data_IF_530221492694
#
_entry.id   IF_530221492694
#
_cell.length_a   1.000
_cell.length_b   1.000
_cell.length_c   1.000
_cell.angle_alpha   90.00
_cell.angle_beta   90.00
_cell.angle_gamma   90.00
#
_symmetry.space_group_name_H-M   'P 1'
#
loop_
_entity.id
_entity.type
_entity.pdbx_description
1 polymer ?
#
# COMPACT_ATOMS: atom_id res chain seq x y z
N UNK A 1 7.95 25.14 0.10
CA UNK A 1 8.30 23.64 0.48
C UNK A 1 8.02 23.68 -1.39
N UNK A 2 8.80 22.41 -1.84
CA UNK A 2 8.72 22.32 -3.30
C UNK A 2 7.85 20.25 -3.15
N UNK A 3 6.42 20.71 -3.22
CA UNK A 3 5.56 20.01 -2.86
C UNK A 3 5.83 18.54 -4.10
N UNK A 4 6.15 18.75 -5.27
CA UNK A 4 6.84 18.02 -6.41
C UNK A 4 7.44 16.58 -6.61
N UNK A 5 8.09 16.52 -4.93
CA UNK A 5 9.46 15.65 -4.55
C UNK A 5 8.92 14.03 -4.04
N UNK A 6 7.69 14.46 -3.45
CA UNK A 6 7.58 13.03 -2.88
C UNK A 6 6.97 12.00 -3.72
N UNK A 7 6.13 11.54 -4.47
CA UNK A 7 5.82 10.89 -5.39
C UNK A 7 6.51 9.97 -6.03
N UNK A 8 7.92 10.64 -6.70
CA UNK A 8 8.85 9.82 -7.66
C UNK A 8 10.41 9.75 -6.84
N UNK A 9 10.48 9.33 -5.96
CA UNK A 9 11.70 9.60 -5.12
C UNK A 9 12.10 8.29 -4.61
N UNK A 10 12.13 7.37 -5.84
CA UNK A 10 12.68 5.74 -5.61
C UNK A 10 14.10 6.28 -4.54
N UNK A 11 14.31 6.28 -3.14
CA UNK A 11 15.22 6.71 -2.49
C UNK A 11 16.13 5.57 -2.81
N UNK A 12 17.30 5.63 -3.15
CA UNK A 12 18.37 4.54 -3.19
C UNK A 12 18.72 3.85 -2.28
N UNK A 13 18.71 4.33 -1.30
CA UNK A 13 18.77 3.29 0.53
C UNK A 13 17.21 2.52 0.36
N UNK A 14 16.48 2.60 -0.44
CA UNK A 14 15.41 1.79 -0.86
C UNK A 14 15.98 -0.26 -1.87
N UNK A 15 17.12 0.69 -2.04
CA UNK A 15 17.50 -0.83 -3.40
C UNK A 15 17.48 -2.60 -2.61
N UNK A 16 18.24 -1.75 -1.16
CA UNK A 16 18.52 -3.17 -0.47
C UNK A 16 17.71 -3.52 0.68
N UNK A 17 16.32 -3.69 0.37
CA UNK A 17 15.80 -3.76 1.71
C UNK A 17 14.41 -4.74 1.40
N UNK A 18 13.75 -5.40 1.78
CA UNK A 18 12.78 -6.33 2.07
C UNK A 18 11.63 -5.64 2.45
N UNK A 19 10.63 -5.04 1.31
CA UNK A 19 9.15 -4.44 1.85
C UNK A 19 8.20 -5.48 2.15
N UNK A 20 7.16 -5.24 2.85
CA UNK A 20 6.15 -6.05 3.70
C UNK A 20 4.74 -5.80 3.06
N UNK A 21 5.19 -6.12 1.43
CA UNK A 21 3.59 -5.60 0.93
C UNK A 21 2.68 -7.13 1.14
N UNK A 22 1.45 -6.18 0.70
CA UNK A 22 0.45 -6.92 0.29
C UNK A 22 0.46 -8.30 -0.27
N UNK A 23 1.40 -8.03 -1.77
CA UNK A 23 1.38 -9.23 -2.55
C UNK A 23 2.80 -10.09 -1.79
N UNK A 24 3.29 -9.66 -1.49
CA UNK A 24 4.73 -10.79 -1.05
C UNK A 24 3.94 -11.30 0.54
N UNK A 25 3.10 -11.50 0.74
CA UNK A 25 2.49 -12.61 1.88
C UNK A 25 1.28 -13.47 0.93
N UNK A 26 0.76 -12.86 -0.22
CA UNK A 26 -0.65 -13.57 -0.75
C UNK A 26 -0.32 -14.14 -2.36
N UNK A 27 0.89 -14.47 -2.29
CA UNK A 27 1.93 -14.90 -3.78
C UNK A 27 0.97 -14.32 -4.96
N UNK A 28 1.08 -13.18 -4.53
CA UNK A 28 0.81 -11.88 -5.61
C UNK A 28 1.50 -12.25 -6.61
N UNK A 29 1.04 -12.40 -8.08
CA UNK A 29 2.17 -12.14 -9.47
C UNK A 29 3.01 -10.91 -8.99
N UNK A 30 2.57 -9.65 -9.07
CA UNK A 30 2.70 -8.31 -8.60
C UNK A 30 3.27 -8.36 -7.54
N UNK A 31 4.37 -9.30 -6.37
CA UNK A 31 5.49 -9.17 -5.79
C UNK A 31 6.21 -8.25 -5.74
N UNK A 32 6.64 -7.96 -4.58
CA UNK A 32 8.06 -6.74 -4.69
C UNK A 32 9.61 -7.71 -5.53
N UNK A 33 9.71 -9.04 -4.90
CA UNK A 33 10.59 -9.97 -5.39
C UNK A 33 10.24 -10.46 -7.06
N UNK A 34 8.60 -10.51 -7.58
CA UNK A 34 8.60 -10.32 -9.02
C UNK A 34 8.78 -9.27 -9.66
N UNK A 35 8.42 -8.55 -9.78
CA UNK A 35 8.42 -6.89 -9.91
C UNK A 35 10.10 -6.44 -9.84
N UNK A 36 11.17 -6.76 -9.15
CA UNK A 36 12.07 -6.19 -9.37
C UNK A 36 12.72 -7.10 -9.67
N UNK A 37 12.81 -8.09 -9.58
CA UNK A 37 13.72 -9.21 -10.23
C UNK A 37 13.53 -9.96 -10.92
N UNK A 38 12.42 -10.45 -10.79
CA UNK A 38 11.85 -11.70 -12.40
C UNK A 38 11.35 -10.27 -13.28
N UNK A 39 10.61 -9.74 -13.13
CA UNK A 39 9.99 -8.88 -14.40
C UNK A 39 11.03 -7.60 -14.72
N UNK A 40 11.94 -6.76 -13.56
CA UNK A 40 12.74 -5.85 -13.67
C UNK A 40 12.28 -4.98 -14.56
N UNK A 41 11.16 -4.44 -14.01
CA UNK A 41 10.02 -3.14 -14.20
C UNK A 41 10.44 -2.09 -13.10
N UNK A 42 10.66 -0.59 -14.31
CA UNK A 42 10.97 0.00 -14.30
C UNK A 42 10.11 0.49 -13.47
N UNK A 43 9.51 1.87 -12.27
CA UNK A 43 8.81 2.34 -11.15
C UNK A 43 7.91 3.10 -11.91
N UNK A 44 8.23 3.44 -13.34
CA UNK A 44 7.10 4.59 -14.65
C UNK A 44 6.08 3.60 -15.06
N UNK A 45 6.45 2.20 -15.15
CA UNK A 45 5.86 1.62 -15.50
C UNK A 45 4.91 0.83 -14.35
N UNK A 46 5.17 0.66 -12.95
CA UNK A 46 4.02 0.69 -12.25
C UNK A 46 2.58 2.15 -11.69
N UNK A 47 1.80 1.60 -12.85
CA UNK A 47 0.85 2.99 -12.68
C UNK A 47 -0.32 2.86 -11.25
N UNK A 48 0.50 3.60 -10.47
CA UNK A 48 -0.62 3.42 -9.38
C UNK A 48 -1.93 3.95 -9.72
N UNK A 49 -3.23 2.80 -9.16
CA UNK A 49 -4.53 3.07 -10.02
C UNK A 49 -5.45 3.98 -8.57
N UNK A 50 -6.58 4.49 -9.52
CA UNK A 50 -7.35 5.78 -8.85
C UNK A 50 -7.35 5.67 -6.74
N UNK A 51 -7.67 4.46 -6.68
CA UNK A 51 -7.60 4.27 -5.13
C UNK A 51 -6.45 4.47 -4.41
N UNK A 52 -5.58 3.99 -4.93
CA UNK A 52 -4.13 4.31 -4.47
C UNK A 52 -3.53 6.03 -4.48
N UNK A 53 -3.61 6.48 -5.26
CA UNK A 53 -3.79 7.62 -5.32
C UNK A 53 -4.55 8.70 -4.34
N UNK A 54 -5.71 8.19 -4.31
CA UNK A 54 -6.81 8.91 -3.68
C UNK A 54 -6.26 8.51 -1.90
N UNK A 55 -5.88 7.10 -1.72
CA UNK A 55 -5.45 6.79 -0.47
C UNK A 55 -4.38 7.70 0.19
N UNK A 56 -3.23 8.13 -0.60
CA UNK A 56 -2.19 8.84 -0.43
C UNK A 56 -2.57 10.31 -0.35
N UNK A 57 -3.30 10.73 -1.38
CA UNK A 57 -3.79 11.97 -1.00
C UNK A 57 -4.88 12.69 0.33
N UNK A 58 -5.57 11.49 0.42
CA UNK A 58 -6.36 11.61 1.45
C UNK A 58 -5.33 11.62 2.69
N UNK A 59 -4.43 10.71 3.04
CA UNK A 59 -3.35 10.71 4.46
C UNK A 59 -2.38 11.93 3.86
N UNK A 60 -1.91 12.39 3.13
CA UNK A 60 -1.34 13.50 2.96
C UNK A 60 -2.19 15.02 3.62
N UNK A 61 -3.53 14.99 2.94
CA UNK A 61 -4.37 16.22 3.13
C UNK A 61 -4.46 15.89 5.17
N UNK A 62 -5.23 15.01 5.43
CA UNK A 62 -4.97 14.75 7.12
C UNK A 62 -3.92 15.04 7.78
N UNK A 63 -2.94 14.54 7.59
CA UNK A 63 -1.15 14.82 8.10
C UNK A 63 -1.32 16.35 8.06
N UNK A 64 -1.14 17.42 6.49
CA UNK A 64 -1.64 18.84 6.43
C UNK A 64 -2.17 19.32 7.73
N UNK A 65 -2.95 18.97 7.41
CA UNK A 65 -4.34 19.53 8.81
C UNK A 65 -3.86 19.76 9.62
N UNK A 66 -3.33 18.09 10.51
CA UNK A 66 -2.84 18.19 11.77
C UNK A 66 -1.55 19.20 12.02
N UNK A 67 -0.85 19.55 11.18
CA UNK A 67 0.54 20.28 10.96
C UNK A 67 -0.07 21.83 10.76
N UNK A 68 -1.75 21.89 10.87
CA UNK A 68 -1.68 23.32 11.00
C UNK A 68 -1.92 24.00 9.74
N UNK A 69 -2.16 23.50 8.90
CA UNK A 69 -3.04 23.91 7.44
C UNK A 69 -3.86 24.28 7.69
N UNK A 70 -4.75 25.29 7.24
CA UNK A 70 -5.80 25.32 6.84
C UNK A 70 -6.86 24.56 6.27
N UNK A 71 -7.79 24.01 7.10
CA UNK A 71 -8.77 22.85 6.27
C UNK A 71 -8.96 23.06 4.92
N UNK A 72 -9.39 24.09 4.86
CA UNK A 72 -10.10 24.53 3.58
C UNK A 72 -8.73 24.21 2.25
N UNK A 73 -7.48 24.53 2.61
CA UNK A 73 -6.61 24.96 1.69
C UNK A 73 -6.57 23.72 1.19
N UNK A 74 -5.49 22.59 2.44
CA UNK A 74 -5.17 20.80 2.63
C UNK A 74 -6.10 20.49 1.91
N UNK A 75 -7.75 20.37 2.03
CA UNK A 75 -8.83 20.13 0.97
C UNK A 75 -8.29 20.27 -0.03
N UNK A 76 -8.27 21.43 -0.61
CA UNK A 76 -8.56 21.63 -2.09
C UNK A 76 -7.51 21.53 -2.87
N UNK A 77 -6.31 21.75 -2.07
CA UNK A 77 -5.15 21.28 -2.18
C UNK A 77 -4.96 19.74 -2.98
N UNK A 78 -5.14 19.03 -2.31
CA UNK A 78 -5.06 17.52 -2.23
C UNK A 78 -6.15 16.90 -2.78
N UNK A 79 -7.35 17.18 -3.53
CA UNK A 79 -8.01 17.12 -3.88
C UNK A 79 -7.96 17.76 -5.74
N UNK A 80 -6.98 18.34 -5.63
CA UNK A 80 -6.59 19.06 -7.28
C UNK A 80 -5.68 17.98 -7.58
N UNK A 81 -4.46 17.64 -6.72
CA UNK A 81 -3.29 16.63 -6.62
C UNK A 81 -4.03 15.32 -7.30
N UNK A 82 -5.09 14.76 -6.76
CA UNK A 82 -6.11 13.95 -7.10
C UNK A 82 -6.73 13.47 -8.09
N UNK A 83 -6.87 14.83 -8.97
CA UNK A 83 -7.74 14.86 -9.80
C UNK A 83 -6.93 15.27 -11.61
N UNK A 84 -5.42 15.41 -11.15
CA UNK A 84 -4.66 15.27 -12.10
C UNK A 84 -3.82 14.03 -12.01
N UNK A 85 -4.54 13.08 -11.44
CA UNK A 85 -4.13 11.02 -12.01
C UNK A 85 -4.79 11.23 -13.53
N UNK A 86 -3.41 10.31 -14.00
CA UNK A 86 -4.03 9.78 -15.16
C UNK A 86 -4.58 8.50 -15.43
N UNK A 87 -5.73 8.20 -15.72
CA UNK A 87 -6.82 7.08 -15.50
C UNK A 87 -5.80 5.93 -16.56
N UNK A 88 -5.69 4.82 -16.14
CA UNK A 88 -4.94 3.83 -16.71
C UNK A 88 -5.92 2.74 -17.65
N UNK A 89 -6.83 3.39 -17.46
CA UNK A 89 -8.23 2.60 -18.51
C UNK A 89 -9.54 2.97 -17.97
N UNK A 90 -10.95 3.08 -18.51
CA UNK A 90 -12.45 3.23 -18.45
C UNK A 90 -12.73 3.07 -17.23
N UNK A 91 -12.25 1.97 -16.37
CA UNK A 91 -12.59 1.27 -15.22
C UNK A 91 -12.25 2.69 -13.70
N UNK A 92 -10.73 3.06 -13.77
CA UNK A 92 -9.77 3.58 -13.63
C UNK A 92 -10.55 4.93 -13.15
N UNK A 93 -10.65 5.57 -14.55
CA UNK A 93 -11.60 6.74 -14.49
C UNK A 93 -12.82 7.04 -13.95
N UNK A 94 -13.26 6.07 -13.87
CA UNK A 94 -14.73 5.56 -13.58
C UNK A 94 -14.58 5.58 -11.52
N UNK A 95 -13.72 4.97 -11.14
CA UNK A 95 -13.25 4.79 -10.16
C UNK A 95 -12.81 6.33 -9.14
N UNK A 96 -11.81 7.21 -10.76
CA UNK A 96 -11.36 8.64 -10.16
C UNK A 96 -12.78 9.64 -10.22
N UNK A 97 -13.39 9.34 -10.56
CA UNK A 97 -14.36 10.04 -10.02
C UNK A 97 -15.01 9.43 -8.93
N UNK A 98 -15.28 8.08 -8.46
CA UNK A 98 -16.15 7.99 -7.00
C UNK A 98 -14.85 8.70 -6.07
N UNK A 99 -13.58 8.54 -6.02
CA UNK A 99 -12.58 8.75 -4.94
C UNK A 99 -12.60 10.16 -4.97
N UNK A 100 -12.70 11.09 -5.90
CA UNK A 100 -12.71 12.63 -6.06
C UNK A 100 -14.06 12.77 -5.28
N UNK A 101 -15.37 12.39 -5.85
CA UNK A 101 -16.79 12.25 -4.59
C UNK A 101 -16.51 11.64 -3.65
N UNK A 102 -15.72 11.19 -2.66
CA UNK A 102 -15.70 10.75 -1.50
C UNK A 102 -14.51 11.23 -0.72
N UNK A 103 -13.93 11.94 -1.63
CA UNK A 103 -12.50 12.59 -1.18
C UNK A 103 -12.96 12.88 0.66
N UNK A 104 -13.80 14.29 0.62
CA UNK A 104 -13.52 15.12 1.82
C UNK A 104 -14.55 14.12 2.99
N UNK A 105 -15.09 12.99 2.75
CA UNK A 105 -15.69 12.66 3.71
C UNK A 105 -14.75 11.38 4.42
N UNK A 106 -13.59 10.93 3.46
CA UNK A 106 -13.11 10.00 3.80
C UNK A 106 -11.62 11.13 4.71
N UNK A 107 -11.20 11.76 4.39
CA UNK A 107 -10.49 13.34 5.25
C UNK A 107 -11.58 13.35 5.81
N UNK A 108 -12.51 13.58 6.55
CA UNK A 108 -13.06 13.91 7.78
C UNK A 108 -12.95 12.83 8.87
N UNK A 109 -13.03 11.54 8.28
CA UNK A 109 -13.44 10.82 9.50
C UNK A 109 -11.59 10.29 9.23
N UNK A 110 -10.67 10.43 8.35
CA UNK A 110 -9.17 10.17 8.93
C UNK A 110 -9.10 10.92 10.19
N UNK A 111 -9.59 12.54 10.15
CA UNK A 111 -8.99 13.66 10.96
C UNK A 111 -9.77 13.25 12.28
N UNK A 112 -11.02 12.97 12.02
CA UNK A 112 -11.80 12.86 13.34
C UNK A 112 -11.01 11.36 14.04
N UNK A 113 -10.58 10.39 13.55
CA UNK A 113 -9.75 9.30 14.00
C UNK A 113 -8.79 9.66 14.53
N UNK A 114 -7.60 10.57 14.02
CA UNK A 114 -6.50 10.64 14.57
C UNK A 114 -6.70 12.05 15.82
N UNK A 115 -7.43 12.73 15.58
CA UNK A 115 -8.13 13.22 16.99
C UNK A 115 -8.62 12.31 18.11
N UNK A 116 -9.45 11.53 17.41
CA UNK A 116 -9.99 10.60 19.03
C UNK A 116 -8.54 10.04 19.42
N UNK A 117 -7.18 9.48 18.61
CA UNK A 117 -6.07 8.79 19.30
C UNK A 117 -5.63 9.99 20.37
N UNK A 118 -5.40 11.29 20.43
CA UNK A 118 -5.22 12.03 21.02
C UNK A 118 -3.69 12.16 20.89
N UNK A 119 -3.31 11.57 19.93
CA UNK A 119 -1.71 11.34 19.89
C UNK A 119 -0.89 12.36 18.83
N UNK A 120 0.31 13.21 19.54
CA UNK A 120 1.15 14.25 18.59
C UNK A 120 1.80 13.42 17.22
N UNK A 121 1.87 13.01 16.50
CA UNK A 121 2.94 12.58 15.72
C UNK A 121 4.29 13.01 15.67
N UNK A 122 5.16 12.79 16.00
CA UNK A 122 6.49 13.17 16.14
C UNK A 122 7.14 13.46 14.71
N UNK A 123 6.97 12.47 13.54
CA UNK A 123 7.51 12.61 12.19
C UNK A 123 6.19 11.73 11.42
N UNK A 124 6.20 12.06 10.39
CA UNK A 124 5.31 11.36 8.95
C UNK A 124 6.20 10.37 7.84
N UNK A 125 5.68 9.56 7.79
CA UNK A 125 6.52 8.94 6.53
C UNK A 125 8.01 8.28 6.86
N UNK A 126 8.27 8.55 8.07
CA UNK A 126 9.17 7.56 8.87
C UNK A 126 10.12 6.69 8.21
N UNK A 127 10.96 5.75 7.27
CA UNK A 127 11.59 5.05 6.98
C UNK A 127 11.98 4.17 8.10
N UNK A 128 11.23 3.03 8.57
CA UNK A 128 11.91 2.16 9.67
C UNK A 128 12.52 0.75 9.14
N UNK A 129 13.43 0.57 9.32
CA UNK A 129 14.47 -0.55 8.68
C UNK A 129 15.39 -1.22 9.86
N UNK A 130 15.21 -2.70 9.97
CA UNK A 130 15.87 -3.30 11.29
C UNK A 130 16.75 -4.71 10.13
N UNK A 131 17.68 -5.28 11.00
CA UNK A 131 18.54 -6.99 10.34
C UNK A 131 17.33 -7.78 10.91
N UNK A 132 17.18 -8.91 10.03
CA UNK A 132 16.24 -10.10 10.93
C UNK A 132 17.26 -11.16 10.62
N UNK A 133 17.46 -12.27 11.52
CA UNK A 133 18.27 -13.40 11.75
C UNK A 133 17.70 -14.08 10.56
N UNK A 134 19.29 -13.95 9.88
CA UNK A 134 18.86 -14.65 8.29
C UNK A 134 18.97 -14.39 6.91
N UNK A 135 18.63 -12.97 7.28
CA UNK A 135 18.54 -12.14 5.92
C UNK A 135 19.54 -11.60 5.60
N UNK A 136 20.24 -11.03 4.72
CA UNK A 136 21.41 -10.13 4.23
C UNK A 136 20.97 -8.98 4.05
N UNK A 137 19.50 -8.85 3.96
CA UNK A 137 19.09 -7.41 3.72
C UNK A 137 18.38 -7.07 4.64
N UNK A 138 18.24 -5.70 5.03
CA UNK A 138 17.05 -5.29 5.93
C UNK A 138 15.91 -5.64 5.62
N UNK A 139 14.79 -5.46 6.62
CA UNK A 139 13.47 -5.62 6.16
C UNK A 139 12.23 -4.78 6.75
N UNK A 140 11.86 -3.48 6.17
CA UNK A 140 11.13 -2.79 6.82
C UNK A 140 10.14 -2.05 5.85
N UNK A 141 10.40 -0.53 6.18
CA UNK A 141 9.34 0.37 5.25
C UNK A 141 8.91 1.56 6.01
N UNK A 142 7.90 2.30 5.06
CA UNK A 142 7.16 3.87 6.01
C UNK A 142 6.25 3.29 6.56
N UNK A 143 6.40 3.77 8.03
CA UNK A 143 5.37 3.90 8.91
C UNK A 143 4.64 5.21 7.97
N UNK A 144 3.64 5.81 8.26
CA UNK A 144 2.65 6.88 8.01
C UNK A 144 2.76 7.87 9.16
N UNK A 145 2.59 7.63 10.05
CA UNK A 145 3.21 8.18 11.43
C UNK A 145 3.70 7.97 12.84
N UNK A 146 4.47 8.38 13.08
CA UNK A 146 5.36 8.11 14.04
C UNK A 146 4.69 8.99 15.35
N UNK A 147 4.81 8.58 16.76
CA UNK A 147 4.45 8.99 18.02
C UNK A 147 5.50 8.24 19.24
N UNK A 148 4.94 8.94 19.77
CA UNK A 148 5.90 8.09 21.37
C UNK A 148 6.07 7.15 21.40
N UNK A 149 5.03 6.40 21.61
CA UNK A 149 4.86 5.22 22.40
C UNK A 149 4.58 4.18 21.11
N UNK A 150 4.05 4.68 20.21
CA UNK A 150 2.80 3.61 18.94
C UNK A 150 3.29 4.21 17.82
N UNK A 151 2.99 3.77 16.85
CA UNK A 151 2.94 4.21 15.22
C UNK A 151 1.97 4.04 14.65
N UNK A 152 1.48 4.71 14.20
CA UNK A 152 -0.04 4.63 12.98
C UNK A 152 -0.08 4.38 11.55
N UNK A 153 -0.76 3.13 11.35
CA UNK A 153 -0.98 2.93 9.93
C UNK A 153 -1.75 3.38 9.71
N UNK A 154 -2.06 4.27 8.46
CA UNK A 154 -3.58 4.65 7.61
C UNK A 154 -3.99 3.84 6.80
N UNK A 155 -4.83 3.44 6.47
CA UNK A 155 -5.94 2.63 5.42
C UNK A 155 -7.14 3.26 5.22
N UNK A 156 -7.28 3.58 3.63
CA UNK A 156 -8.47 3.82 3.22
C UNK A 156 -9.03 3.12 2.26
N UNK A 157 -10.66 3.11 2.81
CA UNK A 157 -11.26 2.20 1.92
C UNK A 157 -12.05 3.34 0.85
N UNK A 158 -12.61 3.10 -0.48
CA UNK A 158 -13.37 3.65 -1.53
C UNK A 158 -14.27 2.80 -2.42
N UNK A 159 -15.60 3.14 -1.95
CA UNK A 159 -16.47 3.06 -2.40
C UNK A 159 -16.06 1.76 -4.27
N UNK A 160 -16.35 1.26 -4.77
CA UNK A 160 -15.70 0.60 -6.01
C UNK A 160 -16.94 0.59 -7.00
N UNK A 161 -16.83 1.55 -8.09
CA UNK A 161 -17.16 1.71 -9.33
C UNK A 161 -17.34 -0.02 -10.02
N UNK A 162 -18.70 0.25 -10.15
CA UNK A 162 -19.42 -1.37 -11.07
C UNK A 162 -19.66 -1.01 -12.31
N UNK A 163 -19.72 -1.89 -12.77
CA UNK A 163 -19.08 -1.78 -14.61
C UNK A 163 -21.08 -1.51 -15.19
N UNK A 164 -21.38 -1.40 -14.29
CA UNK A 164 -22.74 -0.93 -14.50
C UNK A 164 -23.35 0.53 -14.35
N UNK A 165 -23.72 1.56 -15.37
CA UNK A 165 -24.44 2.44 -15.35
C UNK A 165 -25.80 2.37 -14.97
N UNK A 166 -26.53 3.13 -14.14
CA UNK A 166 -27.79 3.05 -13.42
C UNK A 166 -28.73 4.15 -14.85
N UNK A 167 -29.71 4.16 -14.65
CA UNK A 167 -30.67 4.42 -15.57
C UNK A 167 -30.50 6.12 -15.73
N UNK A 168 -30.50 6.67 -14.73
CA UNK A 168 -30.23 8.07 -14.73
C UNK A 168 -28.64 8.39 -15.22
N UNK A 169 -27.72 7.92 -15.87
CA UNK A 169 -26.49 7.88 -16.20
C UNK A 169 -25.64 7.64 -14.76
N UNK A 170 -25.76 7.66 -13.57
CA UNK A 170 -24.95 7.39 -12.51
C UNK A 170 -23.92 6.45 -12.28
N UNK A 171 -22.91 6.20 -11.55
CA UNK A 171 -22.35 5.08 -12.27
C UNK A 171 -22.23 4.26 -10.59
N UNK A 172 -22.66 2.68 -10.59
CA UNK A 172 -23.24 2.14 -9.63
C UNK A 172 -22.16 1.72 -9.23
N UNK A 173 -22.22 1.96 -7.87
CA UNK A 173 -21.11 1.69 -6.98
C UNK A 173 -21.25 0.76 -5.84
N UNK A 174 -20.19 0.04 -5.03
CA UNK A 174 -20.37 -1.05 -4.26
C UNK A 174 -19.63 -0.58 -2.86
N UNK A 175 -20.19 -0.16 -2.18
CA UNK A 175 -19.80 0.58 -0.76
C UNK A 175 -18.22 -0.27 0.25
N UNK A 176 -17.79 0.17 0.71
CA UNK A 176 -16.76 -0.63 1.35
C UNK A 176 -17.31 -1.41 2.27
N UNK A 177 -17.14 -2.29 2.99
CA UNK A 177 -17.93 -2.89 4.37
C UNK A 177 -16.78 -2.59 5.50
N UNK A 178 -17.32 -2.56 6.64
CA UNK A 178 -17.13 -2.03 8.15
C UNK A 178 -15.99 -3.25 8.50
N UNK A 179 -15.02 -2.66 8.47
CA UNK A 179 -13.79 -3.93 9.14
C UNK A 179 -14.31 -4.26 10.33
N UNK A 180 -14.63 -5.84 10.87
CA UNK A 180 -14.03 -6.22 12.22
C UNK A 180 -13.14 -6.18 12.96
N UNK A 181 -11.91 -6.64 12.05
CA UNK A 181 -10.48 -6.96 12.33
C UNK A 181 -9.58 -6.41 11.16
N UNK A 182 -8.47 -6.04 11.36
CA UNK A 182 -7.56 -5.66 10.14
C UNK A 182 -7.50 -6.76 9.66
N UNK A 183 -7.38 -6.05 8.34
CA UNK A 183 -6.75 -7.52 7.25
C UNK A 183 -5.22 -7.93 7.33
N UNK A 184 -5.12 -9.69 7.01
CA UNK A 184 -3.94 -10.69 7.36
C UNK A 184 -2.81 -9.69 7.38
N UNK A 185 -2.82 -9.64 5.66
CA UNK A 185 -1.84 -8.59 5.04
C UNK A 185 -1.28 -7.24 5.84
N UNK A 186 -2.41 -6.52 6.09
CA UNK A 186 -2.10 -5.39 7.40
C UNK A 186 -1.20 -5.58 8.60
N UNK A 187 -2.01 -6.86 9.20
CA UNK A 187 -1.57 -6.90 10.54
C UNK A 187 0.53 -7.44 10.13
N UNK A 188 0.38 -8.43 8.92
CA UNK A 188 1.72 -8.61 8.56
C UNK A 188 2.72 -7.38 8.17
N UNK A 189 2.41 -6.60 7.14
CA UNK A 189 2.80 -5.27 7.33
C UNK A 189 3.48 -3.97 8.67
N UNK A 190 2.08 -4.24 9.39
CA UNK A 190 2.71 -3.37 10.81
C UNK A 190 3.63 -4.11 11.62
N UNK A 191 3.38 -5.51 11.29
CA UNK A 191 4.75 -6.80 12.43
C UNK A 191 5.86 -6.03 11.70
N UNK A 192 5.71 -5.96 10.75
CA UNK A 192 7.74 -5.75 10.27
C UNK A 192 7.59 -4.78 10.47
N UNK A 193 7.00 -3.34 10.60
CA UNK A 193 7.41 -2.15 11.02
C UNK A 193 7.42 -1.92 12.69
N UNK A 194 6.84 -2.97 13.37
CA UNK A 194 6.72 -3.22 14.74
C UNK A 194 8.19 -3.81 15.28
N UNK A 195 8.45 -5.31 14.40
CA UNK A 195 9.81 -5.47 14.58
C UNK A 195 11.10 -4.14 14.37
N UNK A 196 10.72 -3.69 13.42
CA UNK A 196 11.69 -2.42 13.04
C UNK A 196 12.13 -1.29 14.00
N UNK A 197 10.75 -0.80 14.48
CA UNK A 197 10.55 0.27 15.45
C UNK A 197 10.83 -0.02 16.90
N UNK A 198 10.91 -0.99 17.00
CA UNK A 198 10.34 -1.62 18.62
C UNK A 198 8.59 -0.74 19.39
N UNK A 199 7.40 -0.60 18.75
CA UNK A 199 7.02 0.25 19.35
C UNK A 199 5.61 -0.67 18.49
N UNK A 200 3.97 -0.59 18.79
CA UNK A 200 3.33 -1.29 19.13
C UNK A 200 2.43 -0.33 17.73
N UNK A 201 1.85 -1.03 17.07
CA UNK A 201 1.00 0.00 15.59
C UNK A 201 -0.57 0.17 16.57
N UNK A 202 -1.16 1.01 15.70
CA UNK A 202 -2.60 1.58 15.94
C UNK A 202 -2.50 1.53 14.20
N UNK A 203 -3.80 0.47 13.95
CA UNK A 203 -4.33 0.85 12.57
C UNK A 203 -5.44 1.75 12.26
N UNK A 204 -5.51 2.68 11.47
CA UNK A 204 -6.65 3.48 11.13
C UNK A 204 -7.31 2.67 9.75
N UNK A 205 -8.36 2.93 9.97
CA UNK A 205 -9.19 2.67 8.89
C UNK A 205 -10.36 3.06 8.41
N UNK A 206 -10.23 4.28 7.32
CA UNK A 206 -11.33 5.21 7.19
C UNK A 206 -12.03 4.71 6.03
N UNK A 207 -13.29 5.17 5.66
CA UNK A 207 -13.84 5.49 4.55
C UNK A 207 -14.87 6.28 4.11
N UNK A 208 -15.70 6.92 3.36
CA UNK A 208 -16.75 7.80 3.21
C UNK A 208 -17.72 7.80 4.70
N UNK A 209 -17.75 6.60 5.15
CA UNK A 209 -19.26 6.29 5.81
C UNK A 209 -18.90 6.66 6.96
N UNK A 210 -17.69 5.66 7.66
CA UNK A 210 -17.18 5.76 8.97
C UNK A 210 -15.44 5.45 9.13
N UNK A 211 -15.15 5.14 10.34
CA UNK A 211 -13.94 4.80 10.76
C UNK A 211 -13.72 3.86 11.78
N UNK A 212 -12.71 2.89 11.80
CA UNK A 212 -12.43 2.09 12.81
C UNK A 212 -10.81 2.18 13.15
N UNK A 213 -10.95 2.24 14.45
CA UNK A 213 -9.16 2.39 14.86
C UNK A 213 -8.73 1.02 16.00
N UNK A 214 -7.77 0.44 15.66
CA UNK A 214 -7.58 -0.59 16.21
C UNK A 214 -6.39 -0.79 16.88
N UNK A 215 -5.73 -1.25 17.91
CA UNK A 215 -4.80 -1.41 18.69
C UNK A 215 -4.75 -2.26 19.55
N UNK A 216 -3.55 -2.97 20.68
CA UNK A 216 -2.87 -3.81 20.91
C UNK A 216 -4.34 -3.80 21.79
N UNK A 217 -5.64 -3.16 22.27
CA UNK A 217 -6.16 -3.25 23.41
C UNK A 217 -7.63 -3.49 22.90
N UNK A 218 -7.86 -3.30 21.83
CA UNK A 218 -9.23 -4.12 21.34
C UNK A 218 -8.92 -5.02 20.01
N UNK A 219 -8.02 -5.40 19.57
CA UNK A 219 -7.64 -6.30 18.60
C UNK A 219 -6.50 -7.25 19.29
N UNK A 220 -6.81 -8.67 19.30
CA UNK A 220 -5.57 -9.69 19.53
C UNK A 220 -4.63 -9.84 18.69
N UNK A 221 -4.89 -9.15 17.41
CA UNK A 221 -3.72 -9.44 16.36
C UNK A 221 -2.79 -8.31 16.49
N UNK A 222 -3.01 -7.27 16.96
CA UNK A 222 -2.06 -6.37 17.57
C UNK A 222 -1.12 -6.42 18.11
N UNK A 223 -1.43 -7.55 19.41
CA UNK A 223 -0.79 -7.62 19.93
C UNK A 223 0.82 -8.16 20.23
N UNK A 224 1.72 -8.49 21.18
CA UNK A 224 3.29 -8.74 20.97
C UNK A 224 3.33 -10.18 20.36
N UNK A 225 2.46 -11.20 21.14
CA UNK A 225 2.94 -12.64 20.65
C UNK A 225 2.12 -12.41 19.42
N UNK A 226 0.92 -12.28 18.93
CA UNK A 226 0.57 -12.27 17.17
C UNK A 226 1.52 -11.87 16.27
N UNK A 227 1.62 -10.77 16.65
CA UNK A 227 2.85 -9.37 15.72
C UNK A 227 4.26 -10.25 15.35
N UNK A 228 4.72 -10.74 16.50
CA UNK A 228 6.09 -11.60 16.46
C UNK A 228 5.96 -12.83 15.74
N UNK A 229 4.65 -13.73 15.74
CA UNK A 229 4.18 -14.65 14.52
C UNK A 229 3.75 -14.20 13.34
N UNK A 230 3.20 -13.20 13.23
CA UNK A 230 2.94 -12.31 11.39
C UNK A 230 4.54 -12.16 10.69
N UNK A 231 4.99 -11.54 11.78
CA UNK A 231 6.43 -10.89 11.71
C UNK A 231 7.55 -12.16 11.09
N UNK A 232 7.34 -13.75 11.59
CA UNK A 232 7.95 -14.31 11.24
C UNK A 232 7.66 -15.07 10.04
N UNK A 233 6.36 -14.89 9.42
CA UNK A 233 5.63 -15.16 8.01
C UNK A 233 6.35 -14.42 7.14
N UNK A 234 6.65 -13.00 7.19
CA UNK A 234 7.51 -12.09 6.39
C UNK A 234 8.96 -12.71 6.57
N UNK A 235 9.76 -12.81 7.37
CA UNK A 235 10.84 -12.72 7.69
C UNK A 235 11.31 -14.66 6.83
N UNK A 236 10.10 -15.01 6.34
CA UNK A 236 10.45 -16.80 6.30
C UNK A 236 10.15 -16.23 4.92
N UNK A 237 9.35 -15.31 4.25
CA UNK A 237 8.99 -15.51 2.73
C UNK A 237 10.19 -13.96 2.09
N UNK A 238 11.31 -13.87 2.70
CA UNK A 238 12.10 -12.93 2.64
C UNK A 238 13.16 -13.50 2.50
N UNK A 239 13.48 -14.04 3.43
CA UNK A 239 14.46 -15.63 3.35
C UNK A 239 14.31 -16.02 2.21
N UNK A 240 13.02 -17.11 1.94
CA UNK A 240 13.17 -18.04 1.07
C UNK A 240 13.41 -17.51 -0.42
N UNK A 241 12.75 -16.02 -0.78
CA UNK A 241 13.13 -15.14 -1.98
C UNK A 241 14.99 -14.53 -2.30
N UNK A 242 15.93 -14.44 -1.03
CA UNK A 242 16.59 -14.28 -0.84
C UNK A 242 17.48 -15.34 -1.41
N UNK A 243 17.53 -16.90 -0.72
CA UNK A 243 18.21 -17.75 -1.25
C UNK A 243 17.78 -17.88 -2.93
N UNK A 244 16.71 -17.68 -3.37
CA UNK A 244 16.45 -17.86 -4.67
C UNK A 244 17.48 -16.84 -5.50
N UNK A 245 17.76 -15.54 -4.89
CA UNK A 245 18.55 -14.77 -5.32
C UNK A 245 20.30 -15.07 -5.31
N UNK A 246 20.40 -16.07 -4.29
CA UNK A 246 21.75 -16.69 -4.39
C UNK A 246 22.09 -17.83 -5.17
N UNK A 247 20.77 -18.37 -6.13
CA UNK A 247 21.07 -19.58 -7.23
C UNK A 247 21.23 -18.49 -8.09
N UNK A 248 20.63 -17.19 -8.57
CA UNK A 248 20.76 -16.64 -9.71
C UNK A 248 20.26 -15.24 -9.83
N UNK A 249 20.43 -14.14 -10.94
CA UNK A 249 19.81 -12.85 -10.50
C UNK A 249 18.90 -13.00 -12.04
N UNK A 250 19.58 -13.91 -12.90
CA UNK A 250 19.03 -13.90 -14.15
C UNK A 250 17.62 -14.18 -13.85
N UNK A 251 16.28 -12.91 -14.72
CA UNK A 251 15.07 -13.64 -14.47
C UNK A 251 14.94 -14.67 -14.87
N UNK A 252 15.16 -15.43 -16.40
CA UNK A 252 14.87 -16.58 -16.51
C UNK A 252 15.09 -17.78 -15.95
N UNK A 253 16.36 -17.83 -15.09
CA UNK A 253 16.90 -18.65 -13.83
C UNK A 253 15.85 -18.79 -12.81
N UNK A 254 15.36 -17.66 -12.76
CA UNK A 254 14.93 -16.89 -11.52
C UNK A 254 13.13 -17.94 -11.48
N UNK A 255 12.69 -17.89 -12.91
CA UNK A 255 11.95 -18.22 -13.10
C UNK A 255 11.30 -19.91 -13.11
N UNK A 256 12.47 -20.61 -13.27
CA UNK A 256 12.42 -21.80 -13.45
C UNK A 256 12.33 -22.35 -11.71
N UNK A 257 12.59 -21.27 -11.13
CA UNK A 257 12.02 -21.95 -9.53
C UNK A 257 10.96 -21.07 -8.53
N UNK A 258 10.30 -20.63 -9.59
CA UNK A 258 8.68 -20.53 -8.69
C UNK A 258 7.64 -20.70 -9.88
N UNK A 259 6.59 -21.01 -9.44
CA UNK A 259 5.36 -20.91 -9.92
C UNK A 259 5.08 -19.75 -11.12
N UNK A 260 4.82 -20.37 -12.40
CA UNK A 260 3.95 -19.10 -13.16
C UNK A 260 3.41 -18.24 -12.64
N UNK A 261 3.22 -17.06 -13.08
CA UNK A 261 1.87 -17.00 -12.61
C UNK A 261 0.88 -16.73 -13.62
N UNK A 262 -0.75 -16.65 -12.67
CA UNK A 262 -1.59 -16.76 -13.24
C UNK A 262 -2.34 -15.66 -14.24
N UNK A 263 -1.91 -15.35 -15.66
CA UNK A 263 -1.50 -13.79 -16.24
C UNK A 263 -3.27 -13.54 -16.47
N UNK A 264 -4.03 -14.61 -16.02
CA UNK A 264 -5.40 -14.21 -16.23
C UNK A 264 -6.29 -13.11 -14.62
N UNK A 265 -4.83 -12.97 -13.72
CA UNK A 265 -5.30 -12.43 -12.77
C UNK A 265 -5.82 -11.03 -12.87
N UNK A 266 -6.43 -10.35 -12.28
CA UNK A 266 -6.98 -9.05 -12.44
C UNK A 266 -5.55 -7.70 -12.88
N UNK A 267 -4.53 -7.78 -11.81
CA UNK A 267 -3.80 -7.23 -11.72
C UNK A 267 -2.98 -7.37 -13.01
N UNK A 268 -3.15 -7.85 -13.91
CA UNK A 268 -2.44 -7.87 -15.23
C UNK A 268 -2.86 -6.84 -15.93
N UNK A 269 -4.29 -6.15 -15.90
CA UNK A 269 -5.06 -5.57 -16.68
C UNK A 269 -4.79 -4.02 -16.66
N UNK A 270 -3.95 -3.86 -15.77
CA UNK A 270 -3.19 -2.65 -15.39
C UNK A 270 -2.11 -2.39 -16.16
N UNK A 271 -1.26 -3.09 -16.82
CA UNK A 271 0.12 -3.31 -17.85
C UNK A 271 -0.59 -2.94 -19.10
N UNK A 272 0.21 -2.04 -20.03
CA UNK A 272 -0.27 -2.42 -21.59
C UNK A 272 0.61 -3.52 -22.06
N UNK A 273 -0.15 -4.08 -23.24
CA UNK A 273 0.61 -5.17 -23.81
C UNK A 273 1.85 -5.51 -24.30
N UNK A 274 2.42 -4.60 -24.38
CA UNK A 274 3.86 -4.39 -24.42
C UNK A 274 4.71 -5.27 -23.48
N UNK A 275 4.36 -4.49 -22.61
CA UNK A 275 4.89 -5.44 -20.77
C UNK A 275 4.56 -6.68 -20.16
N UNK A 276 3.16 -6.73 -20.27
CA UNK A 276 2.73 -8.04 -20.16
C UNK A 276 3.31 -9.13 -21.41
N UNK A 277 3.30 -8.71 -22.50
CA UNK A 277 4.43 -9.90 -23.19
C UNK A 277 5.43 -9.76 -22.97
N UNK A 278 6.49 -8.67 -22.75
CA UNK A 278 7.46 -8.86 -21.77
C UNK A 278 7.71 -9.67 -20.68
N UNK A 279 6.96 -9.63 -19.64
CA UNK A 279 6.64 -10.49 -18.55
C UNK A 279 6.22 -11.80 -19.04
N UNK A 280 5.43 -12.57 -19.89
CA UNK A 280 4.70 -13.84 -20.58
C UNK A 280 6.30 -14.37 -20.94
N UNK A 281 7.35 -13.74 -21.58
CA UNK A 281 8.42 -14.02 -22.31
C UNK A 281 9.12 -14.94 -21.54
N UNK A 282 9.54 -14.43 -19.95
CA UNK A 282 10.15 -14.43 -18.90
C UNK A 282 10.03 -16.12 -18.58
N UNK A 283 8.70 -16.73 -18.84
CA UNK A 283 8.28 -18.25 -18.95
C UNK A 283 7.86 -18.47 -20.05
N UNK A 284 8.35 -18.11 -21.00
CA UNK A 284 8.75 -18.81 -22.68
C UNK A 284 7.14 -18.92 -23.26
N UNK A 285 6.19 -18.31 -22.50
CA UNK A 285 5.21 -18.37 -23.13
C UNK A 285 5.42 -16.74 -24.69
N UNK A 286 5.39 -17.94 -25.70
CA UNK A 286 5.46 -16.66 -26.70
C UNK A 286 3.54 -16.55 -27.73
N UNK A 287 3.78 -15.73 -28.35
CA UNK A 287 2.70 -15.84 -28.72
C UNK A 287 1.68 -16.50 -30.14
#
# INVERSE_FOLDING_TARGET
MNINADLNNYDESLVDMWFPSRTDVENCPLDFFNVKYVYQLEPEKFLAGAKLRAGSSAESCAVHILKGIPEKEAREHWKEVLSLHFPIHERDKLQLRICLEEFNDVVTHLINALKQLNQDPIADQLLVKDHAKGLDMAIGGYIDLDTKNNFIEIKTQWSTAMPVLKKDGTISTRKPSKLSNPRTFHIRQVATYSYACKKLPIIINANAFDYTIFDSNNCEYLQKKPLKSAFETMRLSARARQNLLKISTDPRVLAEHIPPPNFSHYVYNDFDDETLQEIKQIWGYEE
#
